data_IF_371138683120
#
_entry.id   IF_371138683120
#
_cell.length_a   1.000
_cell.length_b   1.000
_cell.length_c   1.000
_cell.angle_alpha   90.00
_cell.angle_beta   90.00
_cell.angle_gamma   90.00
#
_symmetry.space_group_name_H-M   'P 1'
#
loop_
_entity.id
_entity.type
_entity.pdbx_description
1 polymer ?
#
# COMPACT_ATOMS: atom_id res chain seq x y z
N UNK A 1 8.44 -2.71 0.97
CA UNK A 1 7.30 -1.87 -0.29
C UNK A 1 7.33 -0.55 -0.60
N UNK A 2 7.30 -0.22 -1.62
CA UNK A 2 7.26 0.84 -1.67
C UNK A 2 6.24 1.39 -2.88
N UNK A 3 5.77 2.94 -3.00
CA UNK A 3 4.92 3.52 -3.71
C UNK A 3 6.07 4.43 -4.97
N UNK A 4 5.21 3.59 -5.75
CA UNK A 4 5.84 4.39 -7.19
C UNK A 4 5.21 4.73 -8.26
N UNK A 5 5.41 5.60 -9.59
CA UNK A 5 4.29 6.08 -10.10
C UNK A 5 3.41 7.53 -9.78
N UNK A 6 3.86 8.31 -9.20
CA UNK A 6 2.91 9.22 -8.36
C UNK A 6 1.70 9.03 -8.05
N UNK A 7 1.86 7.54 -6.98
CA UNK A 7 0.76 6.86 -6.56
C UNK A 7 -0.08 5.86 -6.71
N UNK A 8 0.51 5.63 -8.06
CA UNK A 8 -0.50 4.55 -9.20
C UNK A 8 0.26 3.12 -8.46
N UNK A 9 1.56 2.78 -8.02
CA UNK A 9 1.91 1.50 -8.03
C UNK A 9 2.05 1.31 -7.06
N UNK A 10 2.00 0.41 -6.10
CA UNK A 10 2.41 -0.36 -5.09
C UNK A 10 3.43 -1.75 -5.46
N UNK A 11 4.82 -1.78 -4.73
CA UNK A 11 5.45 -3.40 -5.13
C UNK A 11 6.05 -3.50 -3.93
N UNK A 12 6.10 -4.33 -3.83
CA UNK A 12 7.18 -5.59 -2.92
C UNK A 12 8.21 -6.45 -3.35
N UNK A 13 9.75 -6.26 -3.06
CA UNK A 13 10.62 -6.69 -3.38
C UNK A 13 11.17 -8.11 -2.79
N UNK A 14 11.64 -8.73 -2.80
CA UNK A 14 12.47 -9.51 -2.11
C UNK A 14 14.18 -8.82 -1.97
N UNK A 15 14.61 -8.28 -1.03
CA UNK A 15 15.86 -7.56 -0.82
C UNK A 15 16.82 -8.78 -0.82
N UNK A 16 17.09 -9.59 -0.54
CA UNK A 16 18.34 -10.50 -1.28
C UNK A 16 18.41 -10.72 -2.20
N UNK A 17 17.38 -10.90 -3.44
CA UNK A 17 18.13 -11.15 -4.76
C UNK A 17 17.19 -9.98 -5.59
N UNK A 18 16.62 -9.11 -5.48
CA UNK A 18 15.77 -8.12 -6.01
C UNK A 18 14.76 -8.21 -6.84
N UNK A 19 14.37 -9.88 -6.74
CA UNK A 19 13.06 -9.91 -7.52
C UNK A 19 11.99 -9.51 -6.85
N UNK A 20 10.88 -9.39 -7.62
CA UNK A 20 9.56 -8.44 -7.62
C UNK A 20 8.65 -9.64 -7.28
N UNK A 21 8.26 -9.58 -5.74
CA UNK A 21 7.04 -10.47 -4.97
C UNK A 21 5.84 -10.04 -5.44
N UNK A 22 5.00 -8.92 -6.09
CA UNK A 22 4.14 -8.13 -6.24
C UNK A 22 4.17 -6.97 -6.56
N UNK A 23 3.07 -6.66 -7.83
CA UNK A 23 2.49 -5.54 -8.11
C UNK A 23 1.39 -5.42 -7.98
N UNK A 24 0.43 -4.13 -7.45
CA UNK A 24 -0.56 -3.58 -7.93
C UNK A 24 -0.42 -2.48 -8.24
N UNK A 25 -1.57 -2.26 -9.29
CA UNK A 25 -2.33 -0.67 -9.66
C UNK A 25 -3.27 -0.39 -7.97
N UNK A 26 -3.01 1.01 -8.13
CA UNK A 26 -3.90 1.71 -6.89
C UNK A 26 -4.53 3.08 -7.75
N UNK A 27 -5.37 3.07 -7.06
CA UNK A 27 -6.52 3.98 -7.64
C UNK A 27 -6.06 5.10 -8.37
N UNK A 28 -6.94 6.00 -8.97
CA UNK A 28 -6.69 7.94 -9.10
C UNK A 28 -6.39 8.28 -7.49
N UNK A 29 -5.63 8.95 -7.95
CA UNK A 29 -5.62 10.38 -6.95
C UNK A 29 -4.21 10.82 -6.34
N UNK A 30 -4.01 11.76 -5.60
CA UNK A 30 -2.59 12.27 -5.08
C UNK A 30 -2.31 11.75 -4.30
N UNK A 31 -1.30 11.46 -3.65
CA UNK A 31 -0.29 10.82 -2.73
C UNK A 31 -0.20 10.99 -2.11
N UNK A 32 -0.54 10.67 -0.29
CA UNK A 32 0.01 11.62 1.01
C UNK A 32 1.05 11.24 1.60
N UNK A 33 0.94 9.87 1.75
CA UNK A 33 1.68 9.13 2.71
C UNK A 33 1.77 7.26 2.60
N UNK A 34 2.55 6.72 3.11
CA UNK A 34 2.33 5.48 2.86
C UNK A 34 2.75 4.78 4.60
N UNK A 35 2.13 3.96 5.71
CA UNK A 35 2.64 3.17 6.59
C UNK A 35 2.39 1.97 6.59
N UNK A 36 3.41 1.14 7.03
CA UNK A 36 3.42 -0.18 7.90
C UNK A 36 2.23 0.22 9.20
N UNK A 37 0.97 -1.14 8.89
CA UNK A 37 0.18 -1.43 9.53
C UNK A 37 0.05 -3.00 10.84
N UNK A 38 0.28 -2.77 11.86
CA UNK A 38 0.45 -4.49 12.34
C UNK A 38 -0.74 -4.11 13.45
N UNK A 39 -0.88 -5.57 13.89
CA UNK A 39 -1.52 -5.85 15.35
C UNK A 39 -1.25 -6.80 15.46
N UNK A 40 -1.28 -7.19 17.17
CA UNK A 40 -0.58 -8.24 17.93
C UNK A 40 0.70 -8.62 17.39
N UNK A 41 1.83 -7.92 17.46
CA UNK A 41 3.40 -7.55 17.29
C UNK A 41 3.62 -8.53 16.27
N UNK A 42 2.28 -8.37 15.42
CA UNK A 42 2.71 -8.84 13.52
C UNK A 42 2.12 -7.32 12.45
N UNK A 43 3.10 -6.99 12.14
CA UNK A 43 2.94 -5.98 10.53
C UNK A 43 2.06 -6.77 9.64
N UNK A 44 1.30 -6.95 9.15
CA UNK A 44 0.31 -7.46 8.39
C UNK A 44 0.49 -6.74 7.16
N UNK A 45 0.06 -5.39 7.34
CA UNK A 45 -0.61 -4.64 5.76
C UNK A 45 0.13 -3.22 5.62
N UNK A 46 -0.20 -2.50 4.98
CA UNK A 46 0.06 -1.61 4.38
C UNK A 46 -0.91 -0.23 4.34
N UNK A 47 -0.61 0.90 4.99
CA UNK A 47 -1.77 1.95 4.69
C UNK A 47 -1.28 2.69 3.73
N UNK A 48 -2.29 3.60 2.72
CA UNK A 48 -1.95 4.00 1.32
C UNK A 48 -2.90 5.50 1.66
N UNK A 49 -2.36 6.44 2.27
CA UNK A 49 -3.21 7.55 2.08
C UNK A 49 -3.14 8.60 1.29
N UNK A 50 -4.11 8.79 0.54
CA UNK A 50 -4.51 9.87 -0.96
C UNK A 50 -4.82 11.23 -0.60
N UNK A 51 -5.59 12.11 -1.07
CA UNK A 51 -6.24 13.05 -0.89
C UNK A 51 -7.64 12.93 -0.29
N UNK A 52 -8.05 11.93 -0.71
CA UNK A 52 -9.59 11.38 -0.78
C UNK A 52 -10.23 10.55 0.02
N UNK A 53 -8.74 9.58 -0.02
CA UNK A 53 -8.70 8.23 0.66
C UNK A 53 -7.65 7.78 1.49
N UNK A 54 -8.33 6.22 2.08
CA UNK A 54 -7.19 5.66 2.97
C UNK A 54 -7.74 4.31 2.11
N UNK A 55 -6.44 3.54 2.05
CA UNK A 55 -6.82 1.97 1.32
C UNK A 55 -5.83 1.54 2.66
N UNK A 56 -6.08 0.02 2.79
CA UNK A 56 -5.67 -0.80 3.63
C UNK A 56 -5.11 -2.02 2.69
N UNK A 57 -4.11 -1.93 2.44
CA UNK A 57 -3.66 -3.65 1.67
C UNK A 57 -2.90 -4.42 2.46
N UNK A 58 -3.08 -6.15 1.91
CA UNK A 58 -2.19 -6.79 2.76
C UNK A 58 -0.45 -6.88 1.89
N UNK A 59 0.36 -7.14 3.05
CA UNK A 59 1.64 -7.19 2.77
C UNK A 59 2.14 -8.27 2.12
N UNK A 60 1.23 -9.67 2.49
CA UNK A 60 1.47 -10.54 1.08
C UNK A 60 1.78 -10.63 0.17
N UNK A 61 0.56 -9.60 -0.25
CA UNK A 61 0.08 -10.00 -1.85
C UNK A 61 -0.40 -8.43 -2.38
N UNK A 62 -0.39 -7.47 -1.88
CA UNK A 62 -0.87 -6.01 -2.01
C UNK A 62 -2.09 -6.39 -2.42
N UNK A 63 -3.15 -7.06 -2.26
CA UNK A 63 -4.45 -7.28 -2.43
C UNK A 63 -5.17 -6.06 -1.50
N UNK A 64 -6.34 -5.03 -1.88
CA UNK A 64 -6.96 -4.54 -1.43
C UNK A 64 -7.67 -4.93 0.31
N UNK A 65 -7.48 -5.06 1.11
CA UNK A 65 -8.23 -5.30 2.33
C UNK A 65 -9.71 -4.87 2.33
N UNK A 66 -9.48 -3.34 2.17
CA UNK A 66 -10.47 -2.27 2.31
C UNK A 66 -10.21 -1.05 2.22
N UNK A 67 -10.72 -0.24 1.60
CA UNK A 67 -10.55 1.78 1.08
C UNK A 67 -12.32 2.18 1.62
N UNK A 68 -11.55 3.44 2.36
CA UNK A 68 -12.70 4.26 2.80
C UNK A 68 -12.26 5.55 2.33
N UNK A 69 -13.18 6.68 2.02
CA UNK A 69 -13.28 7.62 2.38
C UNK A 69 -13.24 8.60 3.12
N UNK A 70 -12.16 10.13 2.91
CA UNK A 70 -11.89 10.68 4.15
C UNK A 70 -13.12 11.74 3.72
N UNK A 71 -13.53 12.14 5.24
CA UNK A 71 -14.46 12.66 5.28
C UNK A 71 -14.06 14.44 4.75
N UNK A 72 -15.10 15.18 4.14
CA UNK A 72 -14.89 16.90 3.46
C UNK A 72 -13.92 17.72 4.65
#
# INVERSE_FOLDING_TARGET
VLVVGKGRLLRSWDVTVGGLNWEVVLDSGSYQAACLVGQQDNVKHVAILKKTTISLHYLSNGHPKWIENLPE
#
